data_IF_361905337336
#
_entry.id   IF_361905337336
#
_cell.length_a   1.000
_cell.length_b   1.000
_cell.length_c   1.000
_cell.angle_alpha   90.00
_cell.angle_beta   90.00
_cell.angle_gamma   90.00
#
_symmetry.space_group_name_H-M   'P 1'
#
loop_
_entity.id
_entity.type
_entity.pdbx_description
1 polymer ?
#
# COMPACT_ATOMS: atom_id res chain seq x y z
N UNK A 1 -3.68 13.35 -28.09
CA UNK A 1 -4.00 13.24 -26.74
C UNK A 1 -4.51 14.68 -26.50
N UNK A 2 -5.58 14.30 -25.62
CA UNK A 2 -6.58 14.95 -25.11
C UNK A 2 -6.11 15.19 -23.85
N UNK A 3 -6.53 16.95 -23.32
CA UNK A 3 -5.73 17.64 -22.57
C UNK A 3 -7.38 18.06 -21.80
N UNK A 4 -7.15 17.92 -20.33
CA UNK A 4 -8.21 18.83 -19.84
C UNK A 4 -7.56 19.33 -18.50
N UNK A 5 -8.14 20.22 -17.71
CA UNK A 5 -7.99 21.25 -16.93
C UNK A 5 -9.03 20.94 -15.74
N UNK A 6 -7.69 20.64 -14.69
CA UNK A 6 -8.57 20.73 -13.21
C UNK A 6 -8.28 22.12 -12.19
N UNK A 7 -9.04 22.44 -12.05
CA UNK A 7 -9.38 23.59 -10.76
C UNK A 7 -8.53 22.93 -9.62
N UNK A 8 -7.34 23.81 -9.29
CA UNK A 8 -6.71 23.37 -7.93
C UNK A 8 -6.36 24.94 -7.39
N UNK A 9 -6.35 25.21 -6.21
CA UNK A 9 -5.92 25.67 -5.14
C UNK A 9 -4.32 26.56 -5.87
N UNK A 10 -4.21 28.06 -5.41
CA UNK A 10 -3.19 28.44 -5.50
C UNK A 10 -2.17 28.00 -4.88
N UNK A 11 -2.03 27.94 -3.64
CA UNK A 11 -1.08 27.52 -2.55
C UNK A 11 -0.84 26.06 -2.98
N UNK A 12 -1.88 24.93 -3.50
CA UNK A 12 -1.53 23.48 -4.03
C UNK A 12 -1.18 23.65 -5.25
N UNK A 13 -1.31 24.30 -5.78
CA UNK A 13 -0.37 24.60 -7.39
C UNK A 13 0.98 24.89 -7.37
N UNK A 14 1.34 26.11 -6.05
CA UNK A 14 2.74 26.67 -5.97
C UNK A 14 3.94 25.48 -5.25
N UNK A 15 2.69 24.61 -4.81
CA UNK A 15 3.65 23.24 -3.71
C UNK A 15 3.89 22.62 -4.66
N UNK A 16 3.00 22.04 -5.61
CA UNK A 16 3.03 21.08 -6.80
C UNK A 16 3.84 21.46 -7.51
N UNK A 17 4.37 22.82 -8.13
CA UNK A 17 5.42 23.28 -9.15
C UNK A 17 6.57 23.31 -8.53
N UNK A 18 7.14 23.35 -7.77
CA UNK A 18 8.31 23.13 -6.48
C UNK A 18 8.70 21.94 -6.70
N UNK A 19 7.84 20.79 -6.12
CA UNK A 19 8.27 18.92 -6.51
C UNK A 19 8.36 18.78 -7.73
N UNK A 20 7.70 19.29 -9.12
CA UNK A 20 7.63 19.20 -10.11
C UNK A 20 8.60 18.87 -10.63
N UNK A 21 9.66 20.12 -10.34
CA UNK A 21 10.81 20.52 -10.81
C UNK A 21 10.69 21.36 -12.48
N UNK A 22 11.81 20.41 -13.33
CA UNK A 22 11.92 20.14 -14.68
C UNK A 22 10.36 19.33 -15.62
N UNK A 23 9.90 18.50 -14.84
CA UNK A 23 8.91 17.38 -15.13
C UNK A 23 7.80 17.81 -16.05
N UNK A 24 6.98 17.04 -16.90
CA UNK A 24 5.78 17.38 -17.38
C UNK A 24 4.83 16.98 -16.80
N UNK A 25 3.83 17.85 -16.82
CA UNK A 25 2.70 17.93 -15.56
C UNK A 25 1.99 16.76 -15.72
N UNK A 26 1.57 15.71 -16.83
CA UNK A 26 1.08 15.16 -16.35
C UNK A 26 1.80 13.96 -16.10
N UNK A 27 3.51 13.49 -16.41
CA UNK A 27 4.25 12.45 -16.00
C UNK A 27 4.01 12.68 -14.22
N UNK A 28 4.73 14.05 -13.76
CA UNK A 28 4.59 14.33 -12.41
C UNK A 28 3.54 13.99 -11.92
N UNK A 29 2.07 14.15 -12.34
CA UNK A 29 0.96 13.93 -11.61
C UNK A 29 0.90 12.20 -11.42
N UNK A 30 1.34 11.48 -12.39
CA UNK A 30 1.06 10.10 -12.83
C UNK A 30 2.24 9.48 -11.86
N UNK A 31 3.42 9.89 -11.34
CA UNK A 31 4.39 9.11 -10.99
C UNK A 31 3.84 9.65 -9.17
N UNK A 32 3.53 10.74 -8.52
CA UNK A 32 2.62 11.02 -7.73
C UNK A 32 1.48 9.95 -7.51
N UNK A 33 0.86 9.58 -8.34
CA UNK A 33 -0.25 8.70 -8.05
C UNK A 33 0.22 7.15 -7.71
N UNK A 34 0.85 7.08 -8.52
CA UNK A 34 1.45 5.70 -8.20
C UNK A 34 2.49 5.63 -6.77
N UNK A 35 3.22 6.77 -6.17
CA UNK A 35 3.53 6.52 -4.73
C UNK A 35 2.69 6.40 -3.91
N UNK A 36 1.63 6.96 -4.58
CA UNK A 36 0.40 6.81 -3.39
C UNK A 36 0.17 5.49 -3.38
N UNK A 37 -0.06 5.08 -4.79
CA UNK A 37 -1.11 3.88 -4.50
C UNK A 37 0.07 2.40 -4.12
N UNK A 38 1.65 2.77 -4.07
CA UNK A 38 2.45 1.62 -3.51
C UNK A 38 2.49 2.15 -1.91
N UNK A 39 2.33 2.92 -2.13
CA UNK A 39 2.29 3.38 -0.05
C UNK A 39 1.12 2.67 0.18
N UNK A 40 0.13 2.90 -0.22
CA UNK A 40 -0.91 2.03 0.31
C UNK A 40 -1.07 0.45 0.32
N UNK A 41 -0.18 0.07 -1.14
CA UNK A 41 0.18 -1.46 -0.95
C UNK A 41 0.59 -1.59 0.51
N UNK A 42 1.64 -0.96 0.39
CA UNK A 42 2.53 -1.55 1.92
C UNK A 42 2.21 -1.03 3.21
N UNK A 43 1.05 -0.57 3.47
CA UNK A 43 0.60 0.13 4.58
C UNK A 43 -0.41 -1.20 4.68
N UNK A 44 -1.21 -1.55 3.47
CA UNK A 44 -2.05 -2.89 2.88
C UNK A 44 -1.60 -4.15 3.49
N UNK A 45 -0.36 -4.21 3.06
CA UNK A 45 0.26 -5.40 3.33
C UNK A 45 1.13 -5.49 4.62
N UNK A 46 1.79 -4.93 5.11
CA UNK A 46 2.11 -4.28 6.77
C UNK A 46 0.59 -4.95 7.80
N UNK A 47 -0.80 -4.65 7.44
CA UNK A 47 -1.43 -4.93 8.33
C UNK A 47 -1.93 -6.37 7.68
N UNK A 48 -1.84 -7.09 7.08
CA UNK A 48 -2.23 -8.14 6.72
C UNK A 48 -1.28 -8.51 7.57
N UNK A 49 0.07 -8.65 7.43
CA UNK A 49 1.36 -9.38 8.02
C UNK A 49 1.19 -9.59 9.43
N UNK A 50 0.31 -8.39 9.92
CA UNK A 50 0.12 -7.82 11.52
C UNK A 50 -1.13 -8.75 12.24
N UNK A 51 -2.03 -8.99 11.18
CA UNK A 51 -2.69 -10.09 11.39
C UNK A 51 -3.01 -11.31 11.37
N UNK A 52 -1.81 -12.03 10.16
CA UNK A 52 -1.53 -13.00 9.86
C UNK A 52 -0.66 -13.92 11.18
N UNK A 53 0.40 -12.60 11.32
CA UNK A 53 1.77 -13.01 12.27
C UNK A 53 0.98 -13.73 13.58
N UNK A 54 -0.19 -12.33 14.37
CA UNK A 54 -1.11 -13.36 15.84
C UNK A 54 -2.04 -14.34 15.61
N UNK A 55 -2.42 -14.51 14.31
CA UNK A 55 -2.66 -16.23 14.58
C UNK A 55 -1.63 -17.47 13.92
N UNK A 56 -0.57 -16.66 13.98
CA UNK A 56 0.37 -17.67 13.25
C UNK A 56 0.84 -18.99 14.74
N UNK A 57 0.63 -18.64 15.83
CA UNK A 57 1.15 -18.92 16.85
C UNK A 57 -0.09 -19.99 17.72
N UNK A 58 -1.40 -19.82 16.93
CA UNK A 58 -2.50 -20.51 17.20
C UNK A 58 -2.61 -21.37 16.14
N UNK A 59 -2.18 -20.98 15.49
CA UNK A 59 -2.35 -21.97 13.80
C UNK A 59 -1.21 -23.33 14.29
N UNK A 60 -0.03 -22.77 14.63
CA UNK A 60 1.01 -24.09 15.37
C UNK A 60 0.84 -25.30 16.14
N UNK A 61 -0.36 -24.40 16.95
CA UNK A 61 -0.84 -24.86 18.37
C UNK A 61 -1.49 -25.63 18.08
N UNK A 62 -2.75 -25.28 17.11
CA UNK A 62 -4.08 -26.44 16.41
C UNK A 62 -3.16 -27.20 15.44
N UNK A 63 -2.09 -27.04 14.76
CA UNK A 63 -1.67 -28.26 14.03
C UNK A 63 -0.48 -28.96 15.11
N UNK A 64 -0.11 -28.86 16.06
CA UNK A 64 0.18 -29.58 16.83
C UNK A 64 -0.48 -30.62 17.60
N UNK A 65 -1.95 -29.88 18.24
CA UNK A 65 -2.95 -30.71 19.01
C UNK A 65 -3.49 -31.55 17.79
N UNK A 66 -3.82 -31.33 16.72
CA UNK A 66 -4.58 -32.02 15.54
C UNK A 66 -3.36 -32.95 15.33
N UNK A 67 -1.95 -33.33 15.22
CA UNK A 67 -0.90 -33.97 15.22
C UNK A 67 -1.36 -34.99 15.92
N UNK A 68 -1.30 -34.57 17.71
CA UNK A 68 -1.29 -35.62 18.77
C UNK A 68 -2.74 -36.11 18.63
N UNK A 69 -3.36 -35.40 18.36
CA UNK A 69 -4.80 -35.68 18.70
C UNK A 69 -4.83 -36.97 16.95
N UNK A 70 -4.37 -37.18 16.18
CA UNK A 70 -4.40 -37.62 14.64
C UNK A 70 -3.68 -39.10 14.89
N UNK A 71 -2.44 -39.01 15.76
CA UNK A 71 -1.21 -39.97 16.15
C UNK A 71 -1.86 -40.72 17.01
N UNK A 72 -3.87 -41.74 16.66
CA UNK A 72 -3.84 -42.69 16.95
C UNK A 72 -2.83 -43.65 16.69
N UNK A 73 -2.18 -44.34 17.35
CA UNK A 73 -1.03 -45.62 17.19
C UNK A 73 -1.20 -46.11 15.50
#
# INVERSE_FOLDING_TARGET
>A
MAYTTIPVKKDVKRRLEKFKGDKEWSSFLNDLLNEVIEARRVKSFRKLRELTLRHLEEIEESHKKFRREFSLD
#
